data_IF_292946702667
#
_entry.id   IF_292946702667
#
_cell.length_a   1.000
_cell.length_b   1.000
_cell.length_c   1.000
_cell.angle_alpha   90.00
_cell.angle_beta   90.00
_cell.angle_gamma   90.00
#
_symmetry.space_group_name_H-M   'P 1'
#
loop_
_entity.id
_entity.type
_entity.pdbx_description
1 polymer ?
#
# COMPACT_ATOMS: atom_id res chain seq x y z
N UNK A 1 8.91 5.38 13.56
CA UNK A 1 7.85 5.17 13.04
C UNK A 1 6.81 4.63 14.22
N UNK A 2 7.46 4.15 15.03
CA UNK A 2 6.90 3.35 16.16
C UNK A 2 6.73 4.33 17.49
N UNK A 3 7.98 5.51 17.36
CA UNK A 3 7.98 5.92 18.85
C UNK A 3 6.38 6.81 19.12
N UNK A 4 5.78 7.39 18.69
CA UNK A 4 4.46 7.40 18.69
C UNK A 4 3.34 6.50 18.96
N UNK A 5 3.20 5.41 18.64
CA UNK A 5 2.16 3.84 19.08
C UNK A 5 2.32 3.82 20.62
N UNK A 6 3.51 3.65 21.17
CA UNK A 6 3.46 3.20 22.68
C UNK A 6 2.77 4.29 23.40
N UNK A 7 2.41 5.85 23.44
CA UNK A 7 1.87 6.31 24.26
C UNK A 7 0.29 5.90 24.26
N UNK A 8 -0.02 6.32 22.90
CA UNK A 8 -1.50 5.69 22.43
C UNK A 8 -2.01 3.93 22.54
N UNK A 9 -1.20 3.29 23.06
CA UNK A 9 -1.63 1.90 23.16
C UNK A 9 -1.70 1.84 24.54
N UNK A 10 -2.12 2.66 25.68
CA UNK A 10 -2.09 2.79 26.94
C UNK A 10 -3.63 3.14 26.85
N UNK A 11 -4.54 4.01 25.90
CA UNK A 11 -5.57 4.59 26.54
C UNK A 11 -6.77 4.16 25.61
N UNK A 12 -6.15 2.78 24.88
CA UNK A 12 -7.33 2.58 23.89
C UNK A 12 -8.24 1.37 24.02
N UNK A 13 -7.93 0.41 25.26
CA UNK A 13 -8.18 -0.41 26.05
C UNK A 13 -8.26 -1.82 25.87
N UNK A 14 -7.97 -2.76 26.51
CA UNK A 14 -6.97 -3.89 26.74
C UNK A 14 -8.23 -5.19 25.75
N UNK A 15 -9.25 -4.37 25.60
CA UNK A 15 -10.49 -5.34 24.86
C UNK A 15 -10.47 -5.48 23.68
N UNK A 16 -10.17 -3.91 22.79
CA UNK A 16 -10.62 -4.02 21.14
C UNK A 16 -9.60 -4.44 20.50
N UNK A 17 -7.99 -4.97 21.19
CA UNK A 17 -7.12 -5.35 20.04
C UNK A 17 -6.51 -6.53 21.04
N UNK A 18 -7.05 -7.78 20.26
CA UNK A 18 -6.42 -9.11 21.27
C UNK A 18 -5.06 -9.46 20.62
N UNK A 19 -4.57 -9.11 19.69
CA UNK A 19 -3.40 -9.63 19.16
C UNK A 19 -2.13 -8.81 19.49
N UNK A 20 -2.49 -7.65 19.03
CA UNK A 20 -1.25 -6.67 19.13
C UNK A 20 -0.60 -6.41 20.32
N UNK A 21 -1.02 -6.58 21.22
CA UNK A 21 0.00 -6.35 22.55
C UNK A 21 0.36 -7.85 23.05
N UNK A 22 0.26 -8.78 21.97
CA UNK A 22 1.13 -9.99 22.34
C UNK A 22 2.16 -10.26 21.15
N UNK A 23 2.51 -9.01 20.39
CA UNK A 23 2.88 -9.31 19.54
C UNK A 23 4.41 -8.24 19.80
N UNK A 24 5.39 -8.24 19.98
CA UNK A 24 6.82 -7.65 20.05
C UNK A 24 6.11 -6.33 18.33
N UNK A 25 7.15 -5.36 18.87
CA UNK A 25 7.59 -4.52 17.61
C UNK A 25 7.90 -5.15 16.14
N UNK A 26 9.02 -5.96 16.73
CA UNK A 26 9.86 -7.13 15.83
C UNK A 26 8.58 -7.72 14.88
N UNK A 27 8.05 -8.45 15.63
CA UNK A 27 6.92 -9.65 15.03
C UNK A 27 5.72 -9.08 14.38
N UNK A 28 5.51 -7.60 14.59
CA UNK A 28 4.55 -6.57 13.86
C UNK A 28 4.90 -6.19 12.39
N UNK A 29 6.62 -5.92 12.65
CA UNK A 29 7.09 -5.28 11.36
C UNK A 29 7.53 -6.65 10.34
N UNK A 30 7.84 -7.99 11.12
CA UNK A 30 8.03 -8.71 10.32
C UNK A 30 6.70 -9.58 9.54
N UNK A 31 5.73 -9.34 9.88
CA UNK A 31 4.24 -9.83 9.46
C UNK A 31 4.07 -9.00 8.77
N UNK A 32 3.83 -7.49 8.71
CA UNK A 32 4.10 -6.47 7.70
C UNK A 32 5.04 -6.53 6.45
N UNK A 33 6.30 -6.89 6.90
CA UNK A 33 7.10 -7.90 5.72
C UNK A 33 6.87 -8.68 4.80
N UNK A 34 6.00 -9.69 5.20
CA UNK A 34 5.63 -10.78 4.88
C UNK A 34 4.29 -10.49 3.94
N UNK A 35 3.18 -9.55 4.42
CA UNK A 35 2.19 -9.06 3.77
C UNK A 35 2.54 -7.86 2.48
N UNK A 36 3.68 -7.29 2.57
CA UNK A 36 4.72 -7.00 1.62
C UNK A 36 5.08 -7.35 0.70
N UNK A 37 5.92 -8.67 1.31
CA UNK A 37 6.25 -9.97 0.13
C UNK A 37 4.87 -10.51 -0.72
N UNK A 38 3.77 -10.81 -0.01
CA UNK A 38 3.15 -11.26 -1.07
C UNK A 38 2.43 -10.56 -1.79
N UNK A 39 2.00 -9.00 -1.37
CA UNK A 39 1.80 -8.37 -2.33
C UNK A 39 2.61 -7.81 -3.78
N UNK A 40 4.08 -7.47 -3.47
CA UNK A 40 5.07 -7.79 -4.53
C UNK A 40 4.86 -8.96 -5.24
N UNK A 41 4.86 -10.19 -5.11
CA UNK A 41 4.85 -11.32 -5.33
C UNK A 41 3.45 -11.58 -6.38
N UNK A 42 2.24 -10.61 -5.93
CA UNK A 42 0.97 -11.28 -6.81
C UNK A 42 1.02 -10.13 -7.68
N UNK A 43 1.54 -8.89 -7.66
CA UNK A 43 1.91 -7.60 -8.34
C UNK A 43 2.50 -8.26 -9.77
N UNK A 44 4.14 -9.16 -9.02
CA UNK A 44 4.64 -10.01 -10.23
C UNK A 44 3.88 -10.86 -11.50
N UNK A 45 2.96 -11.39 -10.79
CA UNK A 45 2.00 -12.31 -11.47
C UNK A 45 1.14 -11.44 -12.32
N UNK A 46 0.98 -9.64 -12.29
CA UNK A 46 0.24 -8.97 -13.10
C UNK A 46 -1.35 -9.14 -12.48
N UNK A 47 -1.47 -9.18 -11.21
CA UNK A 47 -2.74 -9.45 -9.90
C UNK A 47 -2.57 -8.25 -9.04
N UNK A 48 -3.98 -7.54 -9.19
CA UNK A 48 -4.14 -6.79 -7.93
C UNK A 48 -4.21 -7.16 -6.41
N UNK A 49 -3.98 -6.74 -5.48
CA UNK A 49 -4.06 -7.16 -4.42
C UNK A 49 -5.06 -6.48 -3.87
N UNK A 50 -6.18 -6.67 -2.96
CA UNK A 50 -7.50 -6.34 -2.26
C UNK A 50 -6.58 -6.58 -0.66
N UNK A 51 -6.12 -5.41 -0.17
CA UNK A 51 -5.68 -5.25 1.57
C UNK A 51 -7.40 -4.55 2.48
N UNK A 52 -8.24 -5.78 2.91
CA UNK A 52 -9.68 -5.09 3.52
C UNK A 52 -9.27 -4.45 4.74
N UNK A 53 -9.54 -3.16 4.99
CA UNK A 53 -10.07 -2.26 5.79
C UNK A 53 -8.91 -1.34 5.50
N UNK A 54 -8.01 -1.31 4.08
CA UNK A 54 -6.87 -0.49 3.63
C UNK A 54 -6.98 0.39 2.49
N UNK A 55 -7.29 -0.98 1.16
CA UNK A 55 -7.40 -0.61 0.20
C UNK A 55 -7.12 -1.51 -1.09
N UNK A 56 -6.34 -1.10 -2.21
CA UNK A 56 -6.34 -1.85 -3.21
C UNK A 56 -4.94 -1.59 -4.15
N UNK A 57 -3.78 -2.45 -4.25
CA UNK A 57 -2.85 -2.42 -5.25
C UNK A 57 -2.99 -2.93 -6.56
N UNK A 58 -2.61 -2.10 -7.48
CA UNK A 58 -3.21 -3.04 -8.63
C UNK A 58 -2.18 -2.07 -9.64
N UNK A 59 -2.56 -2.09 -11.18
CA UNK A 59 -1.83 -1.16 -12.35
C UNK A 59 -2.53 -0.45 -13.08
N UNK A 60 -2.51 0.70 -13.37
CA UNK A 60 -2.34 1.45 -14.23
C UNK A 60 -1.46 0.77 -16.15
N UNK A 61 -2.22 0.70 -17.20
CA UNK A 61 -2.15 0.78 -18.14
C UNK A 61 -1.92 2.00 -19.11
N UNK A 62 -1.32 2.45 -19.48
CA UNK A 62 -0.55 4.16 -20.17
C UNK A 62 -0.27 3.08 -21.33
N UNK A 63 -1.03 3.77 -22.86
CA UNK A 63 -0.03 3.85 -23.88
C UNK A 63 0.56 5.17 -24.31
N UNK A 64 1.96 4.48 -24.19
CA UNK A 64 3.17 6.05 -24.93
C UNK A 64 2.91 5.86 -25.96
N UNK A 65 2.60 7.05 -26.98
CA UNK A 65 3.04 6.87 -28.58
C UNK A 65 4.67 7.27 -28.55
N UNK A 66 4.76 6.54 -29.54
CA UNK A 66 6.53 6.74 -29.44
C UNK A 66 6.83 7.03 -31.21
N UNK A 67 5.86 7.48 -31.61
CA UNK A 67 5.94 7.93 -33.32
C UNK A 67 5.61 6.27 -34.15
N UNK A 68 5.52 6.68 -35.50
CA UNK A 68 5.09 5.88 -36.28
C UNK A 68 4.49 4.07 -36.10
N UNK A 69 2.99 4.55 -35.35
CA UNK A 69 2.14 3.95 -35.02
C UNK A 69 2.90 2.47 -33.79
N UNK A 70 3.92 3.06 -33.60
CA UNK A 70 4.13 2.10 -32.21
C UNK A 70 3.85 2.64 -31.03
N UNK A 71 3.28 1.87 -30.12
CA UNK A 71 2.97 2.25 -28.53
C UNK A 71 4.07 1.47 -27.79
N UNK A 72 4.14 2.06 -26.79
CA UNK A 72 4.58 1.41 -25.40
C UNK A 72 3.72 1.02 -24.50
N UNK A 73 3.31 0.14 -24.24
CA UNK A 73 1.96 0.32 -22.86
C UNK A 73 3.34 -0.05 -21.31
N UNK A 74 3.03 1.35 -20.97
CA UNK A 74 3.80 1.25 -19.51
C UNK A 74 2.50 0.47 -19.01
N UNK A 75 3.01 -0.24 -17.80
CA UNK A 75 2.25 -0.51 -16.49
C UNK A 75 2.95 0.06 -14.79
N UNK A 76 1.90 1.02 -14.60
CA UNK A 76 2.14 2.06 -13.28
C UNK A 76 1.50 1.15 -12.28
N UNK A 77 2.64 0.65 -11.21
CA UNK A 77 2.09 -0.04 -10.15
C UNK A 77 1.06 1.79 -9.28
N UNK A 78 -0.14 1.30 -9.19
CA UNK A 78 -0.98 2.05 -7.99
C UNK A 78 -1.69 1.59 -6.98
N UNK A 79 -2.07 1.96 -5.79
CA UNK A 79 -2.43 1.93 -4.92
C UNK A 79 -3.94 2.85 -4.80
N UNK A 80 -5.40 2.17 -4.55
CA UNK A 80 -6.43 2.77 -4.45
C UNK A 80 -6.46 2.83 -3.37
N UNK A 81 -7.39 4.00 -2.47
CA UNK A 81 -7.53 3.93 -0.93
C UNK A 81 -9.20 3.47 -0.55
N UNK A 82 -9.47 2.56 -0.07
CA UNK A 82 -10.77 2.15 0.25
C UNK A 82 -11.89 3.23 0.52
N UNK A 83 -12.90 3.04 -0.56
CA UNK A 83 -14.05 3.93 0.10
C UNK A 83 -14.41 4.19 0.97
N UNK A 84 -14.77 2.93 1.80
CA UNK A 84 -15.36 2.64 3.15
C UNK A 84 -14.00 4.29 3.94
N UNK A 85 -12.58 4.51 3.78
CA UNK A 85 -11.77 5.28 4.27
C UNK A 85 -11.93 6.55 4.16
N UNK A 86 -12.78 6.42 2.53
CA UNK A 86 -12.77 8.04 2.28
C UNK A 86 -13.93 8.52 2.50
N UNK A 87 -14.82 8.06 2.66
CA UNK A 87 -15.95 8.12 3.28
C UNK A 87 -15.91 8.66 4.65
N UNK A 88 -15.78 7.96 5.58
CA UNK A 88 -15.46 7.78 7.17
C UNK A 88 -14.66 9.02 7.39
N UNK A 89 -13.58 9.20 6.60
CA UNK A 89 -12.06 10.40 6.28
C UNK A 89 -12.33 11.75 6.41
N UNK A 90 -13.32 11.87 5.09
CA UNK A 90 -13.21 12.71 4.41
C UNK A 90 -11.90 12.32 3.67
N UNK A 91 -11.19 11.46 3.41
CA UNK A 91 -10.21 11.39 2.29
C UNK A 91 -10.04 11.62 0.67
N UNK A 92 -9.18 11.91 0.74
CA UNK A 92 -9.12 12.84 -1.32
C UNK A 92 -7.73 11.72 -1.62
N UNK A 93 -7.96 11.39 -3.04
CA UNK A 93 -6.54 10.81 -3.27
C UNK A 93 -7.13 11.16 -4.71
N UNK A 94 -6.29 11.35 -5.70
CA UNK A 94 -6.14 12.02 -7.24
C UNK A 94 -6.77 10.99 -7.80
N UNK A 95 -7.56 11.23 -8.80
CA UNK A 95 -8.71 10.14 -9.63
C UNK A 95 -7.43 8.95 -10.57
N UNK A 96 -8.12 7.53 -10.08
CA UNK A 96 -7.14 6.68 -10.07
C UNK A 96 -8.21 5.96 -11.35
N UNK A 97 -7.66 5.84 -12.77
CA UNK A 97 -8.11 4.89 -13.84
C UNK A 97 -7.75 3.66 -13.56
N UNK A 98 -8.78 2.76 -13.34
CA UNK A 98 -7.85 1.47 -13.50
C UNK A 98 -8.70 0.95 -14.67
N UNK A 99 -7.66 0.05 -15.59
CA UNK A 99 -8.80 -1.12 -16.67
C UNK A 99 -9.01 -1.83 -15.63
N UNK A 100 -10.36 -2.21 -16.12
CA UNK A 100 -11.35 -3.38 -15.19
C UNK A 100 -11.06 -4.68 -15.54
N UNK A 101 -10.09 -4.95 -16.26
CA UNK A 101 -9.65 -6.24 -17.41
C UNK A 101 -8.39 -6.70 -15.87
N UNK A 102 -7.77 -6.07 -15.22
CA UNK A 102 -6.78 -6.72 -13.90
C UNK A 102 -7.75 -7.41 -13.12
N UNK A 103 -7.64 -9.01 -12.66
CA UNK A 103 -7.66 -9.38 -11.60
C UNK A 103 -7.12 -8.75 -10.46
N UNK A 104 -8.16 -8.94 -9.31
CA UNK A 104 -7.79 -8.73 -8.23
C UNK A 104 -8.16 -10.04 -6.63
N UNK A 105 -7.03 -9.91 -6.31
CA UNK A 105 -7.22 -11.26 -5.53
C UNK A 105 -6.86 -10.68 -3.92
N UNK A 106 -7.77 -10.97 -2.76
CA UNK A 106 -7.47 -10.65 -1.30
C UNK A 106 -6.37 -11.15 -0.85
N UNK A 107 -6.02 -10.38 0.12
CA UNK A 107 -4.81 -11.22 1.25
C UNK A 107 -5.40 -12.21 1.71
N UNK A 108 -4.15 -13.23 1.20
CA UNK A 108 -4.12 -14.88 1.64
C UNK A 108 -3.27 -15.03 2.94
N UNK A 109 -4.14 -14.61 4.57
CA UNK A 109 -3.66 -14.85 5.47
C UNK A 109 -2.97 -16.37 5.65
N UNK A 110 -3.52 -16.92 5.34
CA UNK A 110 -3.11 -18.59 5.61
C UNK A 110 -1.68 -18.58 4.44
N UNK A 111 -1.56 -17.88 3.06
CA UNK A 111 -0.29 -17.87 2.48
C UNK A 111 0.62 -17.03 3.24
N UNK A 112 0.32 -15.94 3.88
CA UNK A 112 1.33 -14.91 4.40
C UNK A 112 1.89 -15.62 5.90
N UNK A 113 1.13 -16.77 6.26
CA UNK A 113 1.16 -17.54 7.89
C UNK A 113 2.82 -18.16 7.30
N UNK A 114 2.73 -19.06 6.07
CA UNK A 114 3.74 -19.92 5.95
C UNK A 114 5.20 -19.44 5.77
N UNK A 115 5.34 -18.19 5.80
CA UNK A 115 6.41 -17.16 5.86
C UNK A 115 7.27 -17.05 7.02
N UNK A 116 6.76 -17.44 7.93
CA UNK A 116 7.03 -17.72 9.48
C UNK A 116 6.62 -18.23 10.54
N UNK A 117 6.99 -17.96 11.82
CA UNK A 117 6.77 -18.40 12.95
C UNK A 117 5.13 -18.19 13.16
N UNK A 118 4.43 -17.52 12.61
CA UNK A 118 3.20 -16.82 12.92
C UNK A 118 1.97 -17.67 12.61
N UNK A 119 0.93 -17.87 13.24
CA UNK A 119 -0.12 -18.86 12.99
C UNK A 119 -0.84 -18.30 12.30
N UNK A 120 -1.61 -17.92 10.80
CA UNK A 120 -3.07 -17.35 10.60
C UNK A 120 -3.63 -16.56 11.35
N UNK A 121 -4.15 -16.79 12.28
CA UNK A 121 -4.95 -16.15 13.37
C UNK A 121 -4.07 -14.80 13.60
N UNK A 122 -2.77 -14.69 13.96
CA UNK A 122 -1.80 -14.44 14.75
C UNK A 122 -1.53 -13.36 13.46
N UNK A 123 -1.60 -13.70 12.54
CA UNK A 123 -1.34 -12.99 11.02
C UNK A 123 -2.47 -11.87 10.73
N UNK A 124 -3.64 -12.78 10.75
CA UNK A 124 -5.00 -12.24 10.29
C UNK A 124 -4.86 -10.80 11.37
N UNK A 125 -5.13 -11.25 12.84
CA UNK A 125 -5.38 -9.84 13.80
C UNK A 125 -4.35 -9.21 13.85
N UNK A 126 -3.05 -9.30 13.87
CA UNK A 126 -2.18 -8.24 13.58
C UNK A 126 -2.27 -7.43 12.82
N UNK A 127 -2.52 -7.91 11.20
CA UNK A 127 -3.01 -6.87 9.75
C UNK A 127 -4.35 -5.88 10.46
N UNK A 128 -5.26 -6.54 10.37
CA UNK A 128 -6.58 -6.28 11.32
C UNK A 128 -6.58 -4.70 12.17
N UNK A 129 -5.25 -5.70 13.40
CA UNK A 129 -5.39 -4.47 14.33
C UNK A 129 -4.87 -3.18 14.15
N UNK A 130 -3.68 -3.61 13.39
CA UNK A 130 -2.99 -2.74 12.84
C UNK A 130 -3.92 -1.42 11.92
N UNK A 131 -4.45 -2.38 10.54
CA UNK A 131 -5.37 -1.18 9.77
C UNK A 131 -6.51 -0.41 11.15
N UNK A 132 -6.97 -1.05 11.98
CA UNK A 132 -7.77 -0.35 12.71
C UNK A 132 -7.14 1.11 13.14
N UNK A 133 -5.93 0.76 14.13
CA UNK A 133 -5.22 1.72 14.74
C UNK A 133 -4.85 3.16 13.83
N UNK A 134 -4.21 2.23 12.53
CA UNK A 134 -4.19 3.25 11.60
C UNK A 134 -5.20 4.26 10.92
N UNK A 135 -6.48 3.83 10.88
CA UNK A 135 -7.89 4.33 10.68
C UNK A 135 -7.93 5.50 11.96
N UNK A 136 -7.77 5.12 13.21
CA UNK A 136 -7.91 5.97 13.80
C UNK A 136 -7.03 6.78 13.82
N UNK A 137 -5.95 6.78 13.58
CA UNK A 137 -4.94 8.02 13.55
C UNK A 137 -5.18 9.12 12.75
N UNK A 138 -5.56 8.67 11.27
CA UNK A 138 -6.34 9.12 10.38
C UNK A 138 -7.65 9.92 11.08
N UNK A 139 -8.24 9.25 11.81
CA UNK A 139 -9.66 10.39 12.55
C UNK A 139 -9.27 11.46 13.23
N UNK A 140 -8.59 11.35 13.75
CA UNK A 140 -7.60 12.16 14.53
C UNK A 140 -6.61 13.52 14.19
N UNK A 141 -7.16 13.05 12.29
CA UNK A 141 -6.27 14.27 11.58
C UNK A 141 -5.10 13.82 11.78
N UNK A 142 -4.08 13.01 12.43
CA UNK A 142 -2.61 12.71 12.11
C UNK A 142 -2.13 12.54 10.99
N UNK A 143 -0.80 12.96 10.86
CA UNK A 143 -0.03 12.36 9.43
C UNK A 143 0.44 11.23 9.93
N UNK A 144 -0.25 10.42 9.18
CA UNK A 144 0.25 8.75 8.94
C UNK A 144 1.56 8.38 7.88
N UNK A 145 2.25 7.68 8.14
CA UNK A 145 3.26 7.21 7.21
C UNK A 145 3.57 5.99 7.32
N UNK A 146 2.82 5.24 5.99
CA UNK A 146 2.89 3.03 6.46
C UNK A 146 3.95 2.79 5.49
N UNK A 147 4.66 2.52 5.85
CA UNK A 147 5.69 1.72 4.82
C UNK A 147 5.40 0.00 4.26
N UNK A 148 5.21 0.03 3.05
CA UNK A 148 5.48 -1.20 2.71
C UNK A 148 7.36 -1.80 2.05
N UNK A 149 7.05 -2.40 2.60
CA UNK A 149 8.74 -2.86 2.62
C UNK A 149 8.80 -3.66 1.45
N UNK A 150 9.98 -2.40 0.82
CA UNK A 150 10.31 -3.30 -0.88
C UNK A 150 9.24 -2.57 -1.66
N UNK A 151 7.71 -1.88 -1.21
CA UNK A 151 7.54 -1.61 -2.59
C UNK A 151 7.57 0.36 -2.72
N UNK A 152 7.24 0.50 -1.06
CA UNK A 152 7.03 2.07 -0.94
C UNK A 152 6.47 2.82 0.32
N UNK A 153 5.93 4.13 0.24
CA UNK A 153 5.70 4.60 1.42
C UNK A 153 3.94 4.85 1.05
N UNK A 154 2.88 4.55 2.15
CA UNK A 154 1.79 4.84 1.79
C UNK A 154 1.85 6.30 2.80
N UNK A 155 1.86 7.65 2.17
CA UNK A 155 1.40 8.54 3.30
C UNK A 155 0.07 9.43 3.14
N UNK A 156 -0.55 9.91 4.24
CA UNK A 156 -1.85 10.42 4.60
C UNK A 156 -1.23 11.87 5.59
N UNK A 157 -1.99 12.85 4.92
CA UNK A 157 -1.44 14.11 5.06
C UNK A 157 -2.54 15.27 4.93
N UNK A 158 -3.22 15.91 5.53
CA UNK A 158 -4.42 17.07 5.41
C UNK A 158 -5.29 16.23 4.75
N UNK A 159 -5.65 14.66 5.15
CA UNK A 159 -6.81 14.09 3.96
C UNK A 159 -6.28 13.72 2.76
N UNK A 160 -5.22 14.32 2.19
CA UNK A 160 -4.80 13.60 1.24
C UNK A 160 -4.17 12.43 1.23
N UNK A 161 -4.37 11.63 0.75
CA UNK A 161 -3.69 10.33 0.72
C UNK A 161 -3.13 10.39 -0.89
N UNK A 162 -1.74 9.44 -0.65
CA UNK A 162 -0.23 9.65 -1.62
C UNK A 162 0.47 8.34 -1.76
N UNK A 163 0.47 7.47 -2.16
CA UNK A 163 1.40 6.32 -2.32
C UNK A 163 2.55 6.53 -3.53
N UNK A 164 3.38 6.47 -2.73
CA UNK A 164 4.66 6.95 -2.89
C UNK A 164 5.52 5.66 -2.95
N UNK A 165 5.75 4.73 -4.15
CA UNK A 165 6.73 3.71 -5.04
C UNK A 165 8.35 4.08 -4.63
N UNK A 166 8.96 3.26 -4.17
CA UNK A 166 10.35 3.35 -4.69
C UNK A 166 10.53 3.27 -5.96
N UNK A 167 12.02 3.64 -5.73
CA UNK A 167 12.37 4.12 -7.34
C UNK A 167 13.17 2.06 -7.48
N UNK A 168 13.84 1.26 -7.04
CA UNK A 168 13.88 0.03 -7.23
C UNK A 168 12.91 -0.95 -7.80
N UNK A 169 11.65 -0.50 -7.03
CA UNK A 169 10.29 -1.40 -7.09
C UNK A 169 10.03 -0.76 -8.02
N UNK A 170 9.59 0.21 -9.17
CA UNK A 170 9.04 0.59 -10.23
C UNK A 170 9.96 0.04 -11.18
N UNK A 171 11.42 -0.13 -10.89
CA UNK A 171 12.29 -0.78 -12.15
C UNK A 171 11.84 -1.94 -12.48
N UNK A 172 12.14 -2.80 -11.10
CA UNK A 172 11.06 -4.19 -11.27
C UNK A 172 9.87 -4.51 -11.84
N UNK A 173 9.22 -3.61 -11.81
CA UNK A 173 7.83 -3.91 -12.50
C UNK A 173 7.52 -3.62 -13.74
N UNK A 174 8.51 -2.56 -14.36
CA UNK A 174 8.27 -2.51 -15.77
C UNK A 174 9.38 -3.52 -16.85
N UNK A 175 10.06 -4.04 -16.45
CA UNK A 175 11.20 -5.08 -17.18
C UNK A 175 12.29 -4.32 -17.54
N UNK A 176 12.08 -3.26 -18.05
CA UNK A 176 12.46 -2.22 -19.04
C UNK A 176 13.44 -0.91 -18.37
N UNK A 177 13.12 -0.84 -17.13
CA UNK A 177 13.31 0.75 -16.72
C UNK A 177 12.83 1.36 -17.32
N UNK A 178 12.25 1.64 -18.24
CA UNK A 178 11.39 2.84 -18.89
C UNK A 178 10.54 3.47 -18.12
N UNK A 179 9.41 2.81 -16.99
CA UNK A 179 8.87 3.46 -16.10
C UNK A 179 9.85 4.57 -15.03
N UNK A 180 10.89 3.96 -14.37
CA UNK A 180 11.62 4.75 -13.67
C UNK A 180 12.19 5.93 -14.63
N UNK A 181 12.83 5.98 -15.71
CA UNK A 181 13.19 6.82 -16.58
C UNK A 181 12.16 8.31 -16.88
N UNK A 182 10.51 7.60 -17.35
CA UNK A 182 9.60 8.50 -17.50
C UNK A 182 9.45 9.26 -16.52
N UNK A 183 9.11 8.63 -15.23
CA UNK A 183 9.32 9.25 -13.70
C UNK A 183 10.10 10.10 -13.54
N UNK A 184 11.24 9.58 -13.78
CA UNK A 184 12.43 11.02 -13.44
C UNK A 184 12.47 11.67 -14.54
N UNK A 185 11.92 11.98 -15.93
CA UNK A 185 11.88 12.83 -16.87
C UNK A 185 10.70 13.78 -16.64
N UNK A 186 9.78 13.67 -15.74
CA UNK A 186 8.09 14.22 -15.55
C UNK A 186 8.44 14.97 -14.34
N UNK A 187 9.50 14.64 -13.80
CA UNK A 187 9.51 15.54 -12.54
C UNK A 187 11.18 16.48 -12.93
N UNK A 188 11.52 16.36 -14.07
CA UNK A 188 12.54 17.62 -14.86
C UNK A 188 11.78 18.22 -15.98
N UNK A 189 10.62 18.05 -16.75
CA UNK A 189 10.17 18.61 -17.58
C UNK A 189 8.98 19.23 -16.57
N UNK A 190 8.53 20.80 -16.16
CA UNK A 190 7.82 21.14 -15.40
C UNK A 190 6.72 20.86 -16.18
N UNK A 191 5.78 19.58 -15.38
CA UNK A 191 4.54 20.03 -14.77
C UNK A 191 3.89 20.77 -13.32
N UNK A 192 4.61 21.82 -13.44
CA UNK A 192 3.60 22.12 -12.22
C UNK A 192 2.87 22.37 -12.24
N UNK A 193 2.10 22.44 -10.92
CA UNK A 193 1.06 22.95 -10.12
C UNK A 193 -0.59 22.86 -11.20
N UNK A 194 -1.45 22.01 -10.88
CA UNK A 194 -2.76 22.37 -10.00
C UNK A 194 -3.07 21.61 -9.32
#
# INVERSE_FOLDING_TARGET
>A
MLDTIIPSLQNLGRQVLPTLPLLSQEDVSTIWGHVSDYVKWQLSLHKGVHIPGLGTFTFMRQKLEVGNNKFILIQRPMFIIAEKLVQLHGLKQNKVYTPGDIPIVPLNFVMISLEGPFNRNTVEGCVKETLLFLSQSISIKQNVEFTFKGIGVLVIRDGNVKMRFYKDYLRTVDGSGALAKALTNAWHCGLGVV
#
